data_IF_953972775820
#
_entry.id   IF_953972775820
#
_cell.length_a   1.000
_cell.length_b   1.000
_cell.length_c   1.000
_cell.angle_alpha   90.00
_cell.angle_beta   90.00
_cell.angle_gamma   90.00
#
_symmetry.space_group_name_H-M   'P 1'
#
loop_
_entity.id
_entity.type
_entity.pdbx_description
1 polymer ?
#
# COMPACT_ATOMS: atom_id res chain seq x y z
N UNK A 1 15.36 -72.47 -26.09
CA UNK A 1 14.62 -71.31 -26.65
C UNK A 1 14.02 -71.08 -25.14
N UNK A 2 13.71 -71.16 -24.47
CA UNK A 2 13.44 -70.46 -22.95
C UNK A 2 14.07 -69.23 -23.03
N UNK A 3 15.11 -69.42 -22.77
CA UNK A 3 16.04 -67.99 -22.05
C UNK A 3 16.32 -66.95 -23.23
N UNK A 4 15.99 -67.23 -24.58
CA UNK A 4 15.92 -66.32 -25.70
C UNK A 4 14.82 -65.83 -25.35
N UNK A 5 13.78 -66.08 -25.11
CA UNK A 5 11.86 -66.03 -25.16
C UNK A 5 11.89 -64.88 -24.11
N UNK A 6 12.39 -65.30 -22.88
CA UNK A 6 12.86 -64.28 -21.53
C UNK A 6 13.76 -63.17 -22.59
N UNK A 7 14.44 -62.83 -22.96
CA UNK A 7 15.22 -62.04 -23.07
C UNK A 7 14.63 -61.09 -24.09
N UNK A 8 14.06 -61.61 -25.32
CA UNK A 8 13.09 -61.01 -25.79
C UNK A 8 11.95 -60.57 -25.62
N UNK A 9 10.93 -61.32 -24.19
CA UNK A 9 10.20 -60.46 -23.98
C UNK A 9 10.57 -59.48 -22.72
N UNK A 10 11.61 -59.22 -22.32
CA UNK A 10 12.46 -58.16 -21.66
C UNK A 10 12.95 -57.63 -22.27
N UNK A 11 13.18 -57.49 -23.94
CA UNK A 11 13.81 -56.25 -24.15
C UNK A 11 12.63 -55.51 -25.00
N UNK A 12 11.14 -56.03 -25.66
CA UNK A 12 10.05 -55.42 -25.67
C UNK A 12 9.46 -54.79 -24.75
N UNK A 13 9.57 -55.34 -23.91
CA UNK A 13 9.26 -54.41 -22.39
C UNK A 13 9.73 -53.18 -22.49
N UNK A 14 11.30 -53.17 -22.22
CA UNK A 14 12.19 -52.30 -21.75
C UNK A 14 11.82 -51.30 -23.77
N UNK A 15 11.98 -51.66 -24.38
CA UNK A 15 11.20 -50.75 -25.93
C UNK A 15 10.21 -50.07 -25.52
N UNK A 16 9.17 -51.09 -25.39
CA UNK A 16 7.93 -50.38 -24.86
C UNK A 16 7.43 -49.16 -23.99
N UNK A 17 8.69 -49.75 -22.86
CA UNK A 17 8.88 -48.52 -21.69
C UNK A 17 9.38 -47.14 -22.52
N UNK A 18 10.53 -47.54 -23.02
CA UNK A 18 11.39 -46.92 -23.53
C UNK A 18 10.74 -45.89 -24.55
N UNK A 19 9.31 -46.05 -25.21
CA UNK A 19 8.51 -45.78 -26.50
C UNK A 19 7.55 -44.50 -26.06
N UNK A 20 7.16 -45.27 -24.35
CA UNK A 20 5.76 -44.46 -23.66
C UNK A 20 6.48 -43.26 -22.87
N UNK A 21 7.61 -43.89 -22.64
CA UNK A 21 7.88 -42.65 -21.24
C UNK A 21 7.94 -41.18 -22.20
N UNK A 22 8.91 -40.77 -23.15
CA UNK A 22 8.81 -39.44 -23.78
C UNK A 22 7.17 -38.76 -23.99
N UNK A 23 5.82 -39.91 -23.96
CA UNK A 23 4.74 -39.20 -24.10
C UNK A 23 4.39 -39.42 -22.77
N UNK A 24 4.53 -39.55 -21.89
CA UNK A 24 4.01 -39.49 -20.53
C UNK A 24 4.57 -38.34 -19.91
N UNK A 25 6.04 -37.79 -20.46
CA UNK A 25 7.01 -36.83 -19.90
C UNK A 25 6.10 -35.53 -20.30
N UNK A 26 5.69 -35.53 -21.50
CA UNK A 26 5.10 -33.93 -21.81
C UNK A 26 3.69 -33.87 -21.42
N UNK A 27 2.97 -35.16 -20.24
CA UNK A 27 2.07 -34.94 -19.69
C UNK A 27 2.00 -34.58 -18.07
N UNK A 28 3.65 -34.83 -17.46
CA UNK A 28 3.90 -34.09 -16.82
C UNK A 28 3.83 -32.25 -16.33
N UNK A 29 3.08 -32.28 -15.33
CA UNK A 29 3.09 -30.90 -14.85
C UNK A 29 4.33 -30.74 -14.13
N UNK A 30 4.83 -29.16 -14.70
CA UNK A 30 6.53 -28.95 -14.16
C UNK A 30 6.68 -28.92 -12.56
N UNK A 31 5.41 -28.54 -12.02
CA UNK A 31 4.85 -28.56 -10.21
C UNK A 31 5.06 -30.13 -9.79
N UNK A 32 4.33 -30.92 -10.29
CA UNK A 32 4.48 -31.85 -9.82
C UNK A 32 5.76 -33.17 -10.20
N UNK A 33 6.54 -32.97 -10.94
CA UNK A 33 8.07 -33.40 -11.25
C UNK A 33 8.84 -32.52 -9.94
N UNK A 34 8.38 -31.18 -9.70
CA UNK A 34 9.50 -30.46 -8.53
C UNK A 34 9.05 -31.34 -7.38
N UNK A 35 7.64 -31.69 -7.40
CA UNK A 35 7.29 -32.29 -6.07
C UNK A 35 7.43 -33.66 -6.03
N UNK A 36 7.46 -33.90 -6.50
CA UNK A 36 8.45 -35.61 -6.84
C UNK A 36 9.90 -36.06 -6.27
N UNK A 37 10.68 -34.88 -7.10
CA UNK A 37 11.65 -34.91 -6.54
C UNK A 37 12.25 -34.46 -5.44
N UNK A 38 11.37 -33.53 -4.78
CA UNK A 38 11.23 -33.13 -3.48
C UNK A 38 11.24 -34.08 -2.62
N UNK A 39 10.19 -34.63 -2.61
CA UNK A 39 9.49 -35.88 -1.90
C UNK A 39 10.39 -36.88 -1.68
N UNK A 40 11.21 -37.34 -2.78
CA UNK A 40 12.07 -38.19 -3.49
C UNK A 40 13.59 -37.93 -2.54
N UNK A 41 13.88 -36.71 -2.24
CA UNK A 41 14.87 -36.34 -1.66
C UNK A 41 14.83 -36.14 0.08
N UNK A 42 13.45 -36.06 -0.08
CA UNK A 42 13.05 -35.74 1.51
C UNK A 42 13.10 -37.43 1.87
N UNK A 43 12.12 -38.22 1.29
CA UNK A 43 12.51 -39.42 1.84
C UNK A 43 13.63 -39.70 1.99
N UNK A 44 14.55 -39.82 0.96
CA UNK A 44 16.36 -40.14 1.17
C UNK A 44 16.78 -39.37 2.43
N UNK A 45 16.72 -38.39 3.23
CA UNK A 45 17.31 -37.62 3.64
C UNK A 45 16.53 -38.18 5.08
N UNK A 46 15.36 -38.25 5.29
CA UNK A 46 14.32 -39.06 6.34
C UNK A 46 15.35 -40.55 6.27
N UNK A 47 14.94 -41.31 5.29
CA UNK A 47 15.00 -42.83 5.00
C UNK A 47 17.22 -42.89 5.78
N UNK A 48 18.08 -42.09 5.36
CA UNK A 48 19.46 -42.17 5.72
C UNK A 48 19.39 -42.13 7.72
N UNK A 49 18.71 -41.28 7.84
CA UNK A 49 18.72 -41.03 9.32
C UNK A 49 17.68 -41.79 9.89
N UNK A 50 17.03 -42.78 9.47
CA UNK A 50 15.77 -43.87 10.13
C UNK A 50 16.40 -45.09 9.86
N UNK A 51 17.27 -45.57 8.79
CA UNK A 51 18.30 -46.81 9.18
C UNK A 51 18.54 -46.97 10.36
N UNK A 52 19.57 -46.11 10.77
CA UNK A 52 19.67 -46.32 12.46
C UNK A 52 19.06 -46.71 13.68
N UNK A 53 18.31 -45.82 13.26
CA UNK A 53 16.71 -45.37 14.70
C UNK A 53 15.81 -46.18 14.35
N UNK A 54 15.53 -46.99 13.03
CA UNK A 54 14.13 -48.13 13.07
C UNK A 54 15.16 -49.36 13.39
N UNK A 55 16.52 -49.39 13.42
CA UNK A 55 16.97 -50.93 14.11
C UNK A 55 17.28 -50.67 15.76
N UNK A 56 17.68 -49.50 16.14
CA UNK A 56 17.46 -49.26 17.83
C UNK A 56 16.36 -49.33 18.17
N UNK A 57 15.47 -48.50 17.38
CA UNK A 57 13.88 -49.09 17.95
C UNK A 57 13.44 -50.65 17.97
N UNK A 58 13.76 -51.15 17.15
CA UNK A 58 13.28 -52.75 17.14
C UNK A 58 14.78 -53.47 18.34
N UNK A 59 15.31 -53.59 18.64
CA UNK A 59 16.00 -53.96 19.39
C UNK A 59 15.49 -53.18 21.11
N UNK A 60 15.05 -52.28 21.33
CA UNK A 60 14.50 -51.80 22.19
C UNK A 60 13.05 -52.33 22.44
N UNK A 61 12.41 -52.76 21.28
CA UNK A 61 10.88 -53.23 21.45
C UNK A 61 11.34 -54.83 21.60
N UNK A 62 12.05 -55.12 20.84
CA UNK A 62 12.47 -56.81 21.35
C UNK A 62 12.96 -57.08 22.82
N UNK A 63 13.98 -56.02 23.51
CA UNK A 63 13.95 -56.35 24.76
C UNK A 63 13.13 -55.95 25.49
N UNK A 64 12.17 -55.00 25.32
CA UNK A 64 11.26 -55.00 26.23
C UNK A 64 10.23 -55.71 26.07
N UNK A 65 10.20 -56.42 25.16
CA UNK A 65 9.31 -57.71 24.82
C UNK A 65 9.34 -59.13 25.99
N UNK A 66 10.98 -59.12 25.49
CA UNK A 66 11.56 -60.30 26.21
C UNK A 66 11.50 -59.76 27.68
N UNK A 67 11.86 -58.94 28.18
CA UNK A 67 11.81 -58.33 29.73
C UNK A 67 10.20 -58.95 30.16
N UNK A 68 8.78 -58.51 29.67
CA UNK A 68 7.51 -58.32 29.75
C UNK A 68 7.66 -60.09 29.77
N UNK A 69 8.04 -60.61 29.69
CA UNK A 69 7.49 -61.98 29.00
C UNK A 69 8.05 -62.35 30.24
N UNK A 70 9.17 -62.25 30.86
CA UNK A 70 10.66 -62.94 31.64
C UNK A 70 9.65 -62.40 33.19
N UNK A 71 9.04 -61.50 33.21
CA UNK A 71 8.09 -61.06 34.89
C UNK A 71 7.41 -61.39 35.41
N UNK A 72 6.80 -62.84 34.26
CA UNK A 72 5.97 -63.97 34.75
C UNK A 72 6.22 -65.09 35.74
N UNK A 73 7.81 -65.06 35.93
CA UNK A 73 8.47 -65.89 36.93
C UNK A 73 9.30 -65.86 37.92
N UNK A 74 8.48 -66.45 39.08
CA UNK A 74 9.41 -66.39 40.32
C UNK A 74 10.87 -66.26 40.13
N UNK A 75 11.34 -66.81 39.28
CA UNK A 75 12.87 -67.06 39.03
C UNK A 75 13.40 -65.84 37.96
N UNK A 76 12.86 -65.12 37.41
CA UNK A 76 12.70 -64.22 36.73
C UNK A 76 14.31 -63.50 36.20
N UNK A 77 15.00 -63.12 37.76
CA UNK A 77 16.39 -62.23 37.44
C UNK A 77 17.15 -63.38 37.18
N UNK A 78 16.73 -64.93 37.01
CA UNK A 78 17.90 -66.06 36.33
C UNK A 78 17.68 -66.69 34.92
N UNK A 79 16.55 -65.84 34.15
CA UNK A 79 16.29 -66.19 33.49
C UNK A 79 17.12 -65.83 31.91
N UNK A 80 17.33 -66.41 31.01
CA UNK A 80 17.98 -65.92 29.94
C UNK A 80 17.09 -64.96 29.19
N UNK A 81 16.17 -65.02 29.07
CA UNK A 81 15.01 -63.85 28.49
C UNK A 81 14.92 -62.34 29.44
N UNK A 82 15.41 -62.35 30.85
CA UNK A 82 15.32 -61.25 31.59
C UNK A 82 16.47 -61.17 31.04
N UNK A 83 18.17 -61.72 31.03
CA UNK A 83 19.26 -61.00 31.05
C UNK A 83 19.49 -60.33 29.36
N UNK A 84 18.44 -61.38 28.63
CA UNK A 84 18.85 -60.84 26.70
C UNK A 84 17.99 -59.45 26.85
N UNK A 85 16.74 -59.19 27.43
CA UNK A 85 15.88 -58.41 27.38
C UNK A 85 17.02 -57.09 28.34
N UNK A 86 17.49 -57.12 29.00
CA UNK A 86 18.28 -56.22 29.91
C UNK A 86 19.47 -55.65 28.81
N UNK A 87 19.61 -56.56 27.98
CA UNK A 87 21.33 -56.66 27.34
C UNK A 87 21.41 -55.70 25.70
N UNK A 88 19.32 -55.65 25.72
CA UNK A 88 18.98 -55.34 24.41
C UNK A 88 17.93 -53.78 24.81
N UNK A 89 17.82 -53.78 26.33
CA UNK A 89 16.99 -52.27 26.54
C UNK A 89 18.78 -51.32 26.62
N UNK A 90 19.20 -51.61 27.94
CA UNK A 90 20.52 -50.89 28.37
C UNK A 90 21.17 -49.61 27.75
N UNK A 91 21.66 -50.88 26.34
CA UNK A 91 22.71 -49.80 25.23
C UNK A 91 21.84 -48.77 24.55
N UNK A 92 20.08 -49.18 24.58
CA UNK A 92 19.21 -47.99 23.75
C UNK A 92 19.19 -46.88 24.37
N UNK A 93 18.68 -47.03 25.73
CA UNK A 93 18.03 -46.23 26.46
C UNK A 93 19.31 -45.09 26.73
N UNK A 94 20.91 -44.97 26.96
CA UNK A 94 21.37 -44.30 27.16
C UNK A 94 22.07 -43.57 25.42
N UNK A 95 21.75 -44.25 24.91
CA UNK A 95 22.19 -43.85 23.17
C UNK A 95 20.26 -42.83 23.21
N UNK A 96 19.45 -43.18 23.56
CA UNK A 96 18.42 -41.99 22.93
C UNK A 96 18.77 -40.83 23.38
N UNK A 97 19.67 -40.66 24.32
CA UNK A 97 20.07 -39.13 25.08
C UNK A 97 21.15 -38.80 23.77
N UNK A 98 22.09 -39.33 23.75
CA UNK A 98 22.92 -39.46 22.60
C UNK A 98 22.61 -38.93 21.03
N UNK A 99 21.60 -39.76 21.04
CA UNK A 99 21.21 -38.96 19.55
C UNK A 99 20.31 -37.83 19.53
N UNK A 100 19.23 -38.07 20.74
CA UNK A 100 18.70 -36.56 20.99
C UNK A 100 20.10 -35.30 20.89
N UNK A 101 20.58 -35.18 21.44
CA UNK A 101 21.58 -34.24 21.86
C UNK A 101 22.42 -33.94 19.83
N UNK A 102 22.71 -35.34 19.22
CA UNK A 102 23.10 -35.49 17.72
C UNK A 102 22.14 -34.69 17.08
N UNK A 103 20.91 -35.22 16.63
CA UNK A 103 19.95 -34.45 16.33
C UNK A 103 19.61 -32.87 16.69
N UNK A 104 19.99 -32.77 17.75
CA UNK A 104 19.48 -31.05 17.69
C UNK A 104 20.21 -30.37 17.40
N UNK A 105 21.74 -30.72 17.64
CA UNK A 105 23.03 -30.05 16.89
C UNK A 105 22.97 -30.41 15.57
N UNK A 106 22.38 -31.11 14.79
CA UNK A 106 22.52 -30.57 13.38
C UNK A 106 20.95 -30.44 12.81
N UNK A 107 20.23 -30.15 13.55
CA UNK A 107 19.22 -29.24 13.24
C UNK A 107 19.42 -28.18 13.64
N UNK A 108 20.34 -27.61 14.82
CA UNK A 108 20.83 -25.82 14.49
C UNK A 108 21.67 -25.80 13.43
N UNK A 109 22.91 -26.32 12.96
CA UNK A 109 23.75 -26.26 11.64
C UNK A 109 22.76 -26.26 10.70
N UNK A 110 21.67 -26.81 10.25
CA UNK A 110 20.46 -26.90 9.02
C UNK A 110 19.54 -25.86 8.97
N UNK A 111 19.55 -25.38 10.46
CA UNK A 111 18.44 -24.06 10.35
C UNK A 111 19.38 -22.65 10.41
N UNK A 112 20.97 -22.55 10.67
CA UNK A 112 21.46 -21.13 10.35
C UNK A 112 22.06 -21.75 9.01
N UNK A 113 21.86 -22.75 8.21
CA UNK A 113 22.00 -22.55 6.32
C UNK A 113 21.02 -22.24 6.09
N UNK A 114 19.69 -22.53 6.47
CA UNK A 114 18.93 -22.14 5.69
C UNK A 114 18.71 -20.61 5.74
N UNK A 115 18.82 -20.44 6.89
CA UNK A 115 18.60 -18.79 7.23
C UNK A 115 19.43 -17.74 6.69
N UNK A 116 20.69 -18.52 6.69
CA UNK A 116 21.55 -17.73 5.82
C UNK A 116 21.50 -17.43 4.23
N UNK A 117 20.83 -19.01 3.76
CA UNK A 117 20.68 -18.80 2.07
C UNK A 117 19.36 -17.95 1.90
N UNK A 118 18.62 -18.18 2.73
CA UNK A 118 17.22 -17.33 2.96
C UNK A 118 17.48 -15.59 2.90
N UNK A 119 18.06 -15.18 3.85
CA UNK A 119 18.71 -13.91 3.70
C UNK A 119 19.79 -13.88 2.73
N UNK A 120 20.53 -14.66 1.83
CA UNK A 120 21.29 -14.36 0.42
C UNK A 120 20.36 -14.22 -0.23
N UNK A 121 19.30 -15.12 -0.36
CA UNK A 121 18.40 -14.61 -1.37
C UNK A 121 17.43 -13.39 -1.18
N UNK A 122 17.35 -13.14 -0.47
CA UNK A 122 16.28 -12.09 -0.05
C UNK A 122 16.85 -10.64 -0.68
N UNK A 123 17.81 -10.10 0.35
CA UNK A 123 18.75 -9.42 0.43
C UNK A 123 18.82 -8.16 -0.92
N UNK A 124 18.86 -8.80 -1.79
CA UNK A 124 18.72 -8.66 -3.42
C UNK A 124 17.45 -7.89 -3.26
N UNK A 125 16.43 -8.80 -3.16
CA UNK A 125 14.98 -8.25 -3.22
C UNK A 125 14.41 -6.93 -2.30
N UNK A 126 14.98 -7.05 -1.08
CA UNK A 126 14.85 -6.01 -0.12
C UNK A 126 15.44 -4.73 -0.54
N UNK A 127 16.29 -4.80 -0.79
CA UNK A 127 17.31 -4.08 -1.72
C UNK A 127 16.36 -3.38 -3.08
N UNK A 128 15.82 -3.93 -3.78
CA UNK A 128 15.39 -3.36 -5.18
C UNK A 128 14.04 -3.20 -4.49
N UNK A 129 13.46 -3.60 -3.35
CA UNK A 129 11.95 -3.02 -2.89
C UNK A 129 12.69 -1.34 -2.50
N UNK A 130 13.54 -1.24 -1.62
CA UNK A 130 13.87 -0.16 -1.23
C UNK A 130 14.38 1.10 -2.37
N UNK A 131 14.99 0.66 -3.13
CA UNK A 131 15.38 1.16 -4.40
C UNK A 131 14.23 1.98 -5.03
N UNK A 132 13.08 0.87 -5.67
CA UNK A 132 11.81 0.96 -6.40
C UNK A 132 10.73 2.08 -5.42
N UNK A 133 11.18 1.89 -4.16
CA UNK A 133 10.21 2.55 -3.23
C UNK A 133 11.14 4.43 -3.22
N UNK A 134 12.12 4.85 -3.54
CA UNK A 134 13.12 5.71 -3.69
C UNK A 134 12.26 6.07 -5.21
N UNK A 135 12.69 5.52 -6.02
CA UNK A 135 12.33 6.39 -7.28
C UNK A 135 10.74 6.68 -7.50
N UNK A 136 9.73 5.96 -6.76
CA UNK A 136 8.68 6.17 -6.79
C UNK A 136 8.13 7.50 -6.21
N UNK A 137 8.95 7.64 -5.51
CA UNK A 137 8.84 8.64 -4.02
C UNK A 137 9.69 9.92 -5.22
N UNK A 138 10.85 9.78 -6.05
CA UNK A 138 10.99 11.18 -6.52
C UNK A 138 10.35 11.38 -7.59
N UNK A 139 9.82 10.36 -8.09
CA UNK A 139 8.63 10.66 -9.61
C UNK A 139 7.34 11.46 -8.57
N UNK A 140 6.71 10.96 -7.45
CA UNK A 140 5.88 11.63 -7.26
C UNK A 140 5.88 12.92 -6.64
N UNK A 141 7.09 13.43 -5.67
CA UNK A 141 7.16 14.65 -5.47
C UNK A 141 7.70 15.41 -6.77
N UNK A 142 8.26 15.19 -7.83
CA UNK A 142 8.32 15.94 -8.91
C UNK A 142 7.33 15.80 -9.74
N UNK A 143 6.53 14.85 -9.85
CA UNK A 143 4.65 15.26 -10.34
C UNK A 143 4.20 16.00 -9.50
N UNK A 144 4.57 16.89 -7.95
CA UNK A 144 3.65 17.60 -7.38
C UNK A 144 4.16 19.28 -7.83
N UNK A 145 5.59 19.17 -7.80
CA UNK A 145 5.93 20.26 -7.80
C UNK A 145 5.90 20.95 -9.47
N UNK A 146 5.28 20.19 -10.65
CA UNK A 146 4.89 20.39 -11.36
C UNK A 146 3.95 20.72 -11.79
N UNK A 147 2.78 20.34 -11.03
CA UNK A 147 1.36 21.01 -11.09
C UNK A 147 1.05 21.87 -10.11
N UNK A 148 1.74 22.05 -8.83
CA UNK A 148 2.22 23.36 -8.15
C UNK A 148 2.43 24.35 -9.22
N UNK A 149 3.77 24.25 -10.01
CA UNK A 149 3.83 25.42 -10.91
C UNK A 149 3.54 26.15 -12.17
N UNK A 150 2.13 24.95 -12.28
CA UNK A 150 1.01 25.06 -13.61
C UNK A 150 0.37 25.55 -12.97
N UNK A 151 -0.34 25.75 -12.14
CA UNK A 151 -1.40 26.27 -10.78
C UNK A 151 -1.38 27.73 -10.18
N UNK A 152 0.37 27.77 -10.02
CA UNK A 152 0.29 29.27 -9.50
C UNK A 152 0.51 30.01 -11.02
N UNK A 153 1.30 29.70 -11.90
CA UNK A 153 0.88 30.56 -12.98
C UNK A 153 -0.32 30.90 -13.61
N UNK A 154 -0.96 30.16 -13.42
CA UNK A 154 -2.77 29.99 -14.04
C UNK A 154 -3.40 30.79 -13.03
N UNK A 155 -3.13 31.24 -11.89
CA UNK A 155 -3.21 31.71 -10.58
C UNK A 155 -2.97 33.37 -11.20
N UNK A 156 -1.82 33.61 -11.13
CA UNK A 156 -1.12 34.86 -11.36
C UNK A 156 -2.18 35.20 -12.22
N UNK A 157 -2.08 34.84 -13.71
CA UNK A 157 -2.70 34.97 -15.22
C UNK A 157 -3.99 35.54 -14.75
N UNK A 158 -4.79 34.61 -14.37
CA UNK A 158 -6.09 34.95 -13.63
C UNK A 158 -6.66 36.44 -12.54
N UNK A 159 -5.12 36.55 -11.84
CA UNK A 159 -5.28 37.53 -10.96
C UNK A 159 -4.66 38.92 -12.01
N UNK A 160 -3.78 38.37 -12.80
CA UNK A 160 -3.52 39.72 -13.69
C UNK A 160 -4.71 40.03 -14.28
N UNK A 161 -5.44 39.34 -15.00
CA UNK A 161 -6.95 39.38 -16.19
C UNK A 161 -7.79 40.19 -14.97
N UNK A 162 -7.84 39.73 -13.67
CA UNK A 162 -9.11 40.20 -13.05
C UNK A 162 -8.56 41.72 -12.62
N UNK A 163 -7.23 42.12 -12.56
CA UNK A 163 -6.60 43.38 -11.67
C UNK A 163 -6.92 44.36 -12.94
N UNK A 164 -6.61 44.21 -14.51
CA UNK A 164 -6.99 44.74 -15.15
C UNK A 164 -8.71 45.21 -15.62
N UNK A 165 -9.29 43.87 -15.38
CA UNK A 165 -11.20 43.80 -15.34
C UNK A 165 -11.11 45.06 -14.29
N UNK A 166 -10.72 44.41 -13.29
CA UNK A 166 -11.46 45.81 -12.09
C UNK A 166 -10.75 47.09 -12.21
N UNK A 167 -9.72 47.80 -12.91
CA UNK A 167 -9.06 48.81 -13.45
C UNK A 167 -10.03 49.73 -14.54
N UNK A 168 -10.50 48.57 -15.47
CA UNK A 168 -11.31 49.17 -16.46
C UNK A 168 -12.43 49.33 -15.80
N UNK A 169 -12.97 48.56 -14.93
CA UNK A 169 -14.59 48.63 -14.34
C UNK A 169 -14.55 49.72 -13.25
N UNK A 170 -13.98 50.48 -13.14
CA UNK A 170 -13.49 51.47 -12.34
C UNK A 170 -13.43 53.03 -13.07
N UNK A 171 -12.51 53.34 -13.95
CA UNK A 171 -12.57 53.89 -15.12
C UNK A 171 -13.99 54.06 -15.21
N UNK A 172 -14.34 53.13 -16.18
CA UNK A 172 -15.87 53.43 -16.52
C UNK A 172 -16.50 54.21 -15.36
N UNK A 173 -16.89 53.93 -14.10
CA UNK A 173 -17.71 54.51 -13.30
C UNK A 173 -17.48 55.54 -12.98
N UNK A 174 -16.05 56.17 -12.56
CA UNK A 174 -15.76 56.91 -12.68
C UNK A 174 -15.86 58.55 -13.70
N UNK A 175 -15.84 57.81 -14.75
CA UNK A 175 -16.45 58.28 -16.00
C UNK A 175 -17.87 58.81 -16.17
N UNK A 176 -18.90 57.99 -15.63
CA UNK A 176 -20.34 58.39 -15.33
C UNK A 176 -20.52 59.24 -14.11
N UNK A 177 -20.10 58.98 -12.70
CA UNK A 177 -20.08 59.77 -11.90
C UNK A 177 -19.84 61.04 -12.40
N UNK A 178 -18.30 61.43 -12.53
CA UNK A 178 -18.13 63.00 -13.33
C UNK A 178 -19.34 63.42 -14.40
N UNK A 179 -20.27 62.92 -14.94
CA UNK A 179 -20.97 63.33 -15.72
C UNK A 179 -22.39 63.10 -15.48
N UNK A 180 -22.92 62.60 -14.13
CA UNK A 180 -23.72 62.61 -13.57
C UNK A 180 -23.73 64.20 -12.74
N UNK A 181 -22.80 64.34 -12.34
CA UNK A 181 -22.15 66.01 -11.38
C UNK A 181 -22.34 66.60 -12.23
N UNK A 182 -22.26 66.72 -13.58
CA UNK A 182 -22.67 68.15 -14.28
C UNK A 182 -24.03 68.57 -14.49
N UNK A 183 -24.75 67.44 -14.14
CA UNK A 183 -26.33 68.05 -14.17
C UNK A 183 -27.31 68.73 -12.82
N UNK A 184 -26.55 68.70 -11.75
CA UNK A 184 -27.10 69.30 -10.62
C UNK A 184 -26.89 70.49 -10.91
N UNK A 185 -27.80 71.31 -10.42
CA UNK A 185 -28.37 73.01 -10.11
C UNK A 185 -28.17 73.18 -8.51
N UNK A 186 -27.66 74.15 -7.64
CA UNK A 186 -27.35 74.24 -6.48
C UNK A 186 -28.67 74.41 -5.90
N UNK A 187 -29.38 73.68 -4.83
CA UNK A 187 -30.71 73.90 -4.41
C UNK A 187 -30.33 73.80 -2.53
N UNK A 188 -29.70 74.91 -1.89
CA UNK A 188 -29.78 74.91 -0.35
C UNK A 188 -30.94 74.34 -0.07
N UNK A 189 -31.14 73.44 0.97
CA UNK A 189 -31.38 73.40 2.58
C UNK A 189 -30.45 73.05 3.25
N UNK A 190 -29.78 73.79 4.50
CA UNK A 190 -29.48 73.58 5.63
C UNK A 190 -29.57 72.57 6.99
N UNK A 191 -29.38 71.17 6.86
CA UNK A 191 -29.23 70.99 7.99
C UNK A 191 -28.70 70.01 8.80
N UNK A 192 -27.64 69.77 9.70
CA UNK A 192 -26.49 69.70 10.37
C UNK A 192 -26.51 68.14 10.31
N UNK A 193 -25.38 67.78 9.62
CA UNK A 193 -24.57 66.34 9.11
C UNK A 193 -24.27 65.96 10.42
N UNK A 194 -24.45 64.71 10.94
CA UNK A 194 -23.65 63.87 12.13
C UNK A 194 -22.58 63.30 11.15
N UNK A 195 -21.71 64.12 11.72
CA UNK A 195 -20.31 63.13 10.97
C UNK A 195 -20.01 61.60 11.04
N UNK A 196 -20.68 60.78 9.97
CA UNK A 196 -20.53 59.43 9.53
C UNK A 196 -18.85 59.08 9.42
N UNK A 197 -18.08 58.76 10.26
CA UNK A 197 -16.91 57.85 9.80
C UNK A 197 -17.25 57.28 8.82
N UNK A 198 -15.93 57.36 7.62
CA UNK A 198 -15.81 56.54 6.51
C UNK A 198 -15.55 55.19 7.03
N UNK A 199 -16.53 54.24 6.72
CA UNK A 199 -15.79 52.62 6.67
C UNK A 199 -14.39 52.50 6.23
N UNK A 200 -13.48 51.87 6.97
CA UNK A 200 -12.51 51.77 6.90
C UNK A 200 -11.89 50.54 5.25
N UNK A 201 -13.26 50.39 4.99
CA UNK A 201 -12.82 49.26 3.66
C UNK A 201 -14.56 49.13 2.98
N UNK A 202 -14.22 49.04 1.88
CA UNK A 202 -16.16 49.01 1.00
C UNK A 202 -16.60 47.86 1.09
N UNK A 203 -16.37 46.69 1.94
CA UNK A 203 -16.35 45.89 2.12
C UNK A 203 -17.11 45.69 3.54
N UNK A 204 -17.22 47.02 4.35
CA UNK A 204 -18.06 47.16 5.74
C UNK A 204 -19.36 48.47 5.06
N UNK A 205 -19.37 48.73 4.11
CA UNK A 205 -20.65 49.20 3.64
C UNK A 205 -21.92 48.91 3.93
N UNK A 206 -22.70 49.45 4.53
CA UNK A 206 -24.27 49.22 5.10
C UNK A 206 -25.25 49.30 3.69
N UNK A 207 -24.62 49.75 2.29
CA UNK A 207 -25.61 50.05 1.22
C UNK A 207 -24.90 49.02 0.18
N UNK A 208 -25.83 48.50 -0.48
CA UNK A 208 -25.86 47.16 -1.21
C UNK A 208 -24.92 47.99 -2.60
N UNK A 209 -25.39 48.62 -3.01
CA UNK A 209 -25.34 49.30 -4.41
C UNK A 209 -23.72 49.76 -4.08
N UNK A 210 -23.44 50.24 -2.50
CA UNK A 210 -21.53 50.57 -2.71
C UNK A 210 -20.66 49.07 -2.20
N UNK A 211 -21.44 48.30 -2.24
CA UNK A 211 -20.57 46.97 -2.20
C UNK A 211 -20.68 46.53 -3.50
N UNK A 212 -21.48 46.03 -4.42
CA UNK A 212 -21.48 46.11 -5.95
C UNK A 212 -20.81 47.11 -7.04
N UNK A 213 -20.73 48.26 -6.10
CA UNK A 213 -20.19 49.71 -6.78
C UNK A 213 -20.97 49.82 -8.10
N UNK A 214 -21.70 49.87 -7.29
CA UNK A 214 -23.05 50.60 -8.45
C UNK A 214 -24.00 51.93 -8.07
N UNK A 215 -23.93 52.86 -8.67
CA UNK A 215 -24.96 53.80 -8.17
C UNK A 215 -26.33 53.26 -8.19
N UNK A 216 -27.11 54.49 -6.87
CA UNK A 216 -28.48 53.62 -6.43
C UNK A 216 -29.74 53.68 -7.42
N UNK A 217 -29.06 53.94 -8.97
CA UNK A 217 -30.01 54.27 -10.06
C UNK A 217 -30.14 52.67 -10.71
N UNK A 218 -29.16 52.07 -10.12
CA UNK A 218 -28.40 51.08 -11.55
C UNK A 218 -29.63 49.66 -12.04
N UNK A 219 -29.53 49.21 -12.79
CA UNK A 219 -30.21 48.54 -13.28
C UNK A 219 -29.74 46.88 -13.23
N UNK A 220 -31.07 46.10 -13.18
CA UNK A 220 -31.06 44.74 -13.28
C UNK A 220 -29.99 44.23 -13.95
N UNK A 221 -29.77 44.39 -14.65
CA UNK A 221 -29.05 43.70 -15.57
C UNK A 221 -27.28 44.20 -15.36
N UNK A 222 -26.83 45.51 -14.69
CA UNK A 222 -25.79 46.17 -14.50
C UNK A 222 -25.82 45.19 -13.03
N UNK A 223 -26.08 45.36 -12.11
CA UNK A 223 -26.69 44.46 -11.10
C UNK A 223 -26.06 42.92 -11.13
N UNK A 224 -26.54 42.45 -12.38
CA UNK A 224 -25.79 40.98 -12.22
C UNK A 224 -24.93 40.60 -13.20
N UNK A 225 -24.22 42.13 -13.69
CA UNK A 225 -23.01 41.69 -14.33
C UNK A 225 -21.82 42.12 -13.52
N UNK A 226 -22.12 43.34 -12.27
CA UNK A 226 -21.07 43.16 -11.42
C UNK A 226 -20.96 42.53 -10.49
N UNK A 227 -22.23 41.57 -9.91
CA UNK A 227 -22.19 40.50 -9.02
C UNK A 227 -21.03 39.36 -9.90
N UNK A 228 -21.54 38.82 -10.98
CA UNK A 228 -20.31 38.15 -11.82
C UNK A 228 -19.20 38.18 -11.85
N UNK A 229 -18.82 39.39 -12.04
CA UNK A 229 -17.54 39.82 -12.19
C UNK A 229 -16.25 40.05 -10.97
N UNK A 230 -17.23 40.49 -9.68
CA UNK A 230 -17.23 40.28 -8.16
C UNK A 230 -17.18 38.82 -7.82
N UNK A 231 -17.60 37.99 -7.95
CA UNK A 231 -17.70 36.98 -7.76
C UNK A 231 -16.64 36.06 -8.66
N UNK A 232 -16.41 36.16 -9.48
CA UNK A 232 -15.14 35.61 -9.96
C UNK A 232 -14.19 36.08 -9.38
N UNK A 233 -13.81 37.47 -9.28
CA UNK A 233 -12.22 38.43 -8.25
C UNK A 233 -12.32 37.39 -6.70
N UNK A 234 -13.26 37.04 -6.49
CA UNK A 234 -13.30 37.13 -4.48
C UNK A 234 -13.70 35.80 -4.58
N UNK A 235 -13.73 34.71 -5.55
CA UNK A 235 -13.80 33.10 -5.19
C UNK A 235 -12.96 32.42 -4.00
N UNK A 236 -13.65 31.81 -3.24
CA UNK A 236 -12.93 31.41 -2.11
C UNK A 236 -12.11 30.06 -2.41
N UNK A 237 -11.99 30.02 -3.46
CA UNK A 237 -10.78 28.81 -4.19
C UNK A 237 -9.98 29.19 -5.18
N UNK A 238 -9.62 30.64 -5.35
CA UNK A 238 -8.56 31.47 -5.77
C UNK A 238 -7.72 31.20 -4.69
N UNK A 239 -7.75 31.72 -3.64
CA UNK A 239 -6.72 31.90 -2.61
C UNK A 239 -6.60 31.17 -1.73
N UNK A 240 -5.39 30.63 -1.84
CA UNK A 240 -4.37 29.59 -0.80
C UNK A 240 -3.92 30.23 0.62
N UNK A 241 -3.76 31.72 0.22
CA UNK A 241 -2.92 32.22 1.75
C UNK A 241 -3.93 33.58 2.38
N UNK A 242 -5.07 33.69 1.50
CA UNK A 242 -6.12 34.82 1.95
C UNK A 242 -7.38 34.10 2.10
N UNK A 243 -7.90 33.07 2.92
CA UNK A 243 -8.55 32.29 2.14
C UNK A 243 -9.97 33.14 2.92
N UNK A 244 -9.78 33.37 4.00
CA UNK A 244 -11.11 34.22 4.90
C UNK A 244 -11.19 35.51 4.38
N UNK A 245 -10.34 36.48 4.05
CA UNK A 245 -10.62 37.68 3.55
C UNK A 245 -11.54 37.27 2.51
N UNK A 246 -11.08 36.67 1.46
CA UNK A 246 -12.12 36.46 0.17
C UNK A 246 -13.54 36.00 0.73
N UNK A 247 -13.62 35.01 1.71
CA UNK A 247 -14.74 34.28 1.54
C UNK A 247 -15.55 35.13 2.15
N UNK A 248 -15.12 36.32 3.67
CA UNK A 248 -15.24 37.52 4.07
C UNK A 248 -16.49 38.04 2.97
N UNK A 249 -15.15 38.89 1.96
CA UNK A 249 -15.95 39.89 1.12
C UNK A 249 -17.09 39.18 -0.01
N UNK A 250 -16.69 37.77 -0.40
CA UNK A 250 -17.40 36.94 -0.88
C UNK A 250 -19.44 36.72 -0.45
N UNK A 251 -19.27 36.68 0.75
CA UNK A 251 -20.03 36.81 1.64
C UNK A 251 -21.20 38.12 1.31
N UNK A 252 -20.41 39.23 1.64
CA UNK A 252 -20.84 40.77 0.98
C UNK A 252 -21.11 40.51 -0.29
N UNK A 253 -20.41 40.55 -1.17
CA UNK A 253 -21.32 40.64 -2.38
C UNK A 253 -22.87 39.60 -2.38
N UNK A 254 -22.49 38.25 -2.32
CA UNK A 254 -23.82 37.62 -2.41
C UNK A 254 -24.79 38.35 -1.66
N UNK A 255 -24.86 39.26 -0.13
CA UNK A 255 -25.55 39.68 0.48
C UNK A 255 -26.48 40.49 -0.49
N UNK A 256 -25.32 41.94 -0.55
CA UNK A 256 -25.71 43.16 -1.87
C UNK A 256 -26.58 42.67 -3.00
N UNK A 257 -26.02 41.49 -3.90
CA UNK A 257 -26.61 40.91 -4.89
C UNK A 257 -28.20 40.45 -4.45
N UNK A 258 -28.18 39.58 -3.11
CA UNK A 258 -29.50 39.23 -2.89
C UNK A 258 -30.57 40.45 -2.48
N UNK A 259 -29.75 41.27 -2.04
CA UNK A 259 -30.74 42.84 -1.35
C UNK A 259 -31.65 43.56 -2.54
N UNK A 260 -30.39 43.65 -3.81
CA UNK A 260 -30.90 43.92 -5.07
C UNK A 260 -31.93 43.52 -6.12
N UNK A 261 -31.83 41.95 -5.79
CA UNK A 261 -32.56 41.06 -7.08
C UNK A 261 -33.83 41.05 -6.72
N UNK A 262 -34.61 42.00 -5.59
CA UNK A 262 -36.30 41.75 -4.83
C UNK A 262 -37.02 41.91 -6.46
#
# INVERSE_FOLDING_TARGET
MIIIDIFTDIYNTLLNVIEVLPNEFNKLNTVGVVQTIFLIGLFYLISNFFKAFIFRLGFLVAGSLLLYDSFGDYTFIYSMKFHMGVGFVIPHIEIAEITYLIIREKFHHLYYKVENLFFKIAKPFIWLFFTISKIVSFIFHKSRDYMETRETHKREKFQEENEEVEKEFWDDVFDEETKEEAHEEPRHTEKKKPKKEKPTSRWESKSAYVVLGLGSGATQEEIKKAYRTLSKIYHPDLSLTKKDEYEEIFKRINWAYRSLKK
#
